data_IF_394194400995
#
_entry.id   IF_394194400995
#
_cell.length_a   1.000
_cell.length_b   1.000
_cell.length_c   1.000
_cell.angle_alpha   90.00
_cell.angle_beta   90.00
_cell.angle_gamma   90.00
#
_symmetry.space_group_name_H-M   'P 1'
#
loop_
_entity.id
_entity.type
_entity.pdbx_description
1 polymer ?
#
# COMPACT_ATOMS: atom_id res chain seq x y z
N UNK A 1 -6.43 13.58 11.10
CA UNK A 1 -7.09 13.15 11.11
C UNK A 1 -7.77 12.42 9.46
N UNK A 2 -7.41 13.59 9.05
CA UNK A 2 -8.19 13.12 7.26
C UNK A 2 -7.46 11.97 6.80
N UNK A 3 -5.28 12.20 7.20
CA UNK A 3 -4.93 11.10 6.25
C UNK A 3 -5.36 9.31 6.94
N UNK A 4 -5.83 9.39 8.29
CA UNK A 4 -6.72 8.03 8.42
C UNK A 4 -7.32 8.01 7.79
N UNK A 5 -8.50 8.65 7.67
CA UNK A 5 -9.98 8.70 6.80
C UNK A 5 -9.34 8.02 5.27
N UNK A 6 -8.72 8.71 4.59
CA UNK A 6 -8.13 8.34 3.21
C UNK A 6 -7.77 6.65 3.24
N UNK A 7 -6.30 6.64 4.20
CA UNK A 7 -6.14 5.15 4.25
C UNK A 7 -7.53 4.12 4.27
N UNK A 8 -8.23 4.24 5.33
CA UNK A 8 -9.27 3.05 5.36
C UNK A 8 -9.61 3.24 4.29
N UNK A 9 -10.61 4.33 3.52
CA UNK A 9 -11.08 4.25 2.50
C UNK A 9 -10.56 3.51 0.84
N UNK A 10 -8.97 3.53 1.21
CA UNK A 10 -8.30 3.21 0.05
C UNK A 10 -8.06 1.14 0.51
N UNK A 11 -8.23 0.87 1.95
CA UNK A 11 -7.97 -0.42 2.39
C UNK A 11 -9.37 -1.32 1.79
N UNK A 12 -10.73 -0.50 2.31
CA UNK A 12 -11.87 -0.70 1.83
C UNK A 12 -11.91 -1.37 -0.03
N UNK A 13 -11.50 0.06 -0.59
CA UNK A 13 -11.89 -0.21 -1.87
C UNK A 13 -11.30 -1.48 -2.52
N UNK A 14 -9.48 -1.74 -1.88
CA UNK A 14 -8.99 -2.52 -2.38
C UNK A 14 -9.53 -3.96 -2.22
N UNK A 15 -9.70 -4.19 -1.11
CA UNK A 15 -10.32 -4.99 -0.77
C UNK A 15 -11.72 -5.82 -1.39
N UNK A 16 -12.53 -4.60 -1.97
CA UNK A 16 -13.60 -4.92 -2.71
C UNK A 16 -13.11 -5.45 -3.85
N UNK A 17 -11.92 -4.79 -4.50
CA UNK A 17 -11.49 -5.04 -5.93
C UNK A 17 -11.11 -6.22 -5.99
N UNK A 18 -10.39 -6.73 -5.06
CA UNK A 18 -9.53 -8.14 -5.14
C UNK A 18 -10.04 -9.19 -4.49
N UNK A 19 -11.43 -9.22 -3.88
CA UNK A 19 -12.49 -9.96 -3.84
C UNK A 19 -13.04 -10.49 -5.16
N UNK A 20 -13.42 -9.28 -5.68
CA UNK A 20 -14.49 -8.95 -7.00
C UNK A 20 -13.08 -10.01 -8.08
N UNK A 21 -12.03 -9.52 -8.51
CA UNK A 21 -11.09 -9.82 -9.16
C UNK A 21 -10.48 -11.49 -8.97
N UNK A 22 -10.60 -11.81 -7.80
CA UNK A 22 -10.34 -13.39 -7.64
C UNK A 22 -11.78 -14.20 -7.05
N UNK A 23 -13.34 -13.71 -7.62
CA UNK A 23 -14.22 -14.27 -7.60
C UNK A 23 -14.97 -14.33 -8.66
N UNK A 24 -14.23 -13.64 -10.02
CA UNK A 24 -15.21 -13.02 -11.09
C UNK A 24 -14.15 -13.36 -12.56
N UNK A 25 -12.89 -13.26 -11.99
CA UNK A 25 -11.85 -12.77 -13.11
C UNK A 25 -10.95 -14.22 -13.23
N UNK A 26 -10.73 -14.59 -14.60
CA UNK A 26 -9.47 -15.40 -14.99
C UNK A 26 -8.20 -14.46 -14.87
N UNK A 27 -7.61 -14.72 -14.08
CA UNK A 27 -6.14 -13.94 -13.73
C UNK A 27 -5.37 -13.75 -15.33
N UNK A 28 -5.07 -15.05 -15.61
CA UNK A 28 -3.78 -15.75 -16.94
C UNK A 28 -4.64 -15.23 -17.85
N UNK A 29 -5.57 -15.11 -18.47
CA UNK A 29 -6.78 -14.98 -19.64
C UNK A 29 -6.56 -13.18 -19.80
N UNK A 30 -7.04 -12.72 -18.21
CA UNK A 30 -7.10 -11.44 -18.44
C UNK A 30 -5.63 -10.35 -18.81
N UNK A 31 -4.77 -11.12 -17.18
CA UNK A 31 -3.75 -11.00 -17.57
C UNK A 31 -2.71 -10.92 -18.75
N UNK A 32 -3.24 -11.62 -19.71
CA UNK A 32 -2.70 -12.16 -21.03
C UNK A 32 -3.01 -10.58 -21.81
N UNK A 33 -4.47 -9.92 -21.65
CA UNK A 33 -4.74 -9.34 -22.84
C UNK A 33 -4.23 -8.05 -22.08
N UNK A 34 -4.06 -7.91 -20.76
CA UNK A 34 -3.51 -5.92 -19.82
C UNK A 34 -2.32 -5.71 -21.08
N UNK A 35 -1.62 -6.99 -21.08
CA UNK A 35 -0.21 -6.86 -21.51
C UNK A 35 -0.22 -6.95 -23.54
N UNK A 36 -1.07 -7.13 -24.02
CA UNK A 36 -1.23 -6.99 -25.16
C UNK A 36 -1.35 -5.17 -25.48
N UNK A 37 -2.00 -4.87 -24.44
CA UNK A 37 -2.29 -3.22 -24.45
C UNK A 37 -0.99 -2.41 -24.59
N UNK A 38 -0.88 -1.27 -25.11
CA UNK A 38 0.26 -0.63 -24.65
C UNK A 38 0.16 0.24 -23.59
N UNK A 39 -1.34 0.67 -23.46
CA UNK A 39 -1.71 1.26 -22.41
C UNK A 39 -1.95 0.82 -20.61
N UNK A 40 -1.68 -1.08 -21.13
CA UNK A 40 -2.16 -1.65 -20.13
C UNK A 40 -0.71 -1.81 -19.51
N UNK A 41 0.47 -2.03 -20.62
CA UNK A 41 1.80 -1.98 -19.95
C UNK A 41 2.34 -0.37 -18.94
N UNK A 42 1.84 0.41 -19.39
CA UNK A 42 2.02 1.93 -19.03
C UNK A 42 1.65 1.84 -17.92
N UNK A 43 0.50 1.36 -17.46
CA UNK A 43 -0.43 1.41 -16.07
C UNK A 43 0.57 0.43 -15.28
N UNK A 44 0.75 -0.61 -16.06
CA UNK A 44 1.94 -1.53 -15.05
C UNK A 44 2.86 -1.38 -14.72
N UNK A 45 3.65 -0.78 -15.49
CA UNK A 45 5.02 -0.21 -15.16
C UNK A 45 4.93 0.94 -14.24
N UNK A 46 3.59 2.11 -14.39
CA UNK A 46 3.86 3.19 -13.35
C UNK A 46 3.17 2.46 -11.94
N UNK A 47 2.77 1.60 -12.02
CA UNK A 47 2.31 0.69 -10.46
C UNK A 47 3.22 0.24 -9.94
N UNK A 48 4.14 -0.59 -10.62
CA UNK A 48 5.55 -0.45 -10.26
C UNK A 48 6.63 -0.04 -9.77
N UNK A 49 6.57 0.79 -10.45
CA UNK A 49 7.12 2.07 -10.27
C UNK A 49 7.06 2.65 -8.83
N UNK A 50 5.90 2.98 -9.03
CA UNK A 50 5.16 3.76 -7.59
C UNK A 50 5.56 2.71 -6.06
N UNK A 51 5.31 1.45 -6.59
CA UNK A 51 5.32 0.47 -5.52
C UNK A 51 6.90 0.87 -4.91
N UNK A 52 7.82 0.44 -5.84
CA UNK A 52 9.03 0.52 -5.83
C UNK A 52 9.71 1.97 -4.90
N UNK A 53 9.16 2.76 -5.52
CA UNK A 53 9.73 4.07 -5.08
C UNK A 53 8.69 4.02 -3.72
N UNK A 54 8.04 3.93 -3.26
CA UNK A 54 6.91 4.43 -1.85
C UNK A 54 8.11 3.34 -1.27
N UNK A 55 8.43 1.75 -1.88
CA UNK A 55 9.11 0.13 -1.37
C UNK A 55 10.57 0.97 -0.67
N UNK A 56 10.98 1.77 -1.39
CA UNK A 56 12.30 2.34 -1.04
C UNK A 56 12.18 3.48 0.25
N UNK A 57 11.15 4.37 0.20
CA UNK A 57 11.15 5.23 1.08
C UNK A 57 10.66 4.42 2.74
N UNK A 58 10.12 3.86 2.39
CA UNK A 58 9.47 2.75 3.68
C UNK A 58 10.83 2.73 4.00
N UNK A 59 11.74 1.70 3.78
CA UNK A 59 13.20 1.20 4.06
C UNK A 59 14.09 2.50 4.77
N UNK A 60 13.91 3.58 4.23
CA UNK A 60 14.78 4.53 4.58
C UNK A 60 14.31 5.04 5.57
N UNK A 61 12.69 5.37 5.80
CA UNK A 61 12.40 5.63 7.01
C UNK A 61 12.21 4.99 8.33
N UNK A 62 12.05 3.51 8.30
CA UNK A 62 11.90 2.21 9.06
C UNK A 62 13.55 2.00 9.95
N UNK A 63 14.73 2.90 9.12
CA UNK A 63 15.94 2.84 9.23
C UNK A 63 16.33 1.01 9.68
N UNK A 64 15.15 0.00 9.73
CA UNK A 64 15.76 -1.40 9.78
C UNK A 64 14.56 -1.87 8.79
N UNK A 65 15.96 -2.82 7.90
CA UNK A 65 15.57 -3.92 6.69
C UNK A 65 14.29 -4.61 7.55
N UNK A 66 14.36 -5.36 8.62
CA UNK A 66 13.66 -6.38 9.06
C UNK A 66 12.08 -5.78 9.41
N UNK A 67 11.89 -4.38 9.70
CA UNK A 67 10.20 -3.89 9.66
C UNK A 67 9.92 -3.69 8.95
N UNK A 68 10.51 -3.20 7.80
CA UNK A 68 10.59 -2.88 6.42
C UNK A 68 10.10 -4.25 5.45
N UNK A 69 10.39 -5.50 6.04
CA UNK A 69 10.19 -6.57 5.11
C UNK A 69 8.72 -6.91 4.92
N UNK A 70 7.78 -7.13 5.87
CA UNK A 70 6.32 -6.97 5.76
C UNK A 70 5.33 -6.00 4.92
N UNK A 71 6.02 -4.77 4.90
CA UNK A 71 5.41 -4.19 3.73
C UNK A 71 5.73 -4.24 2.63
N UNK A 72 7.22 -4.21 2.47
CA UNK A 72 7.91 -4.56 1.07
C UNK A 72 7.15 -5.64 0.52
N UNK A 73 6.59 -7.15 1.37
CA UNK A 73 6.33 -8.32 1.04
C UNK A 73 4.61 -8.00 0.54
N UNK A 74 4.05 -7.47 1.99
CA UNK A 74 2.55 -6.79 1.33
C UNK A 74 2.24 -5.98 0.25
N UNK A 75 3.32 -4.98 -0.17
CA UNK A 75 3.53 -4.67 -1.37
C UNK A 75 3.47 -5.32 -2.53
N UNK A 76 4.44 -5.76 -2.96
CA UNK A 76 4.21 -6.61 -3.86
C UNK A 76 3.20 -7.62 -4.30
N UNK A 77 2.28 -8.36 -2.86
CA UNK A 77 1.54 -9.26 -3.18
C UNK A 77 -0.34 -8.43 -3.20
N UNK A 78 -0.41 -7.35 -2.35
CA UNK A 78 -1.25 -6.62 -2.03
C UNK A 78 -1.40 -4.93 -2.82
N UNK A 79 -0.60 -4.52 -3.47
CA UNK A 79 -0.39 -3.28 -4.24
C UNK A 79 -0.33 -2.54 -3.13
N UNK A 80 -1.00 -1.67 -3.72
CA UNK A 80 -2.24 -0.35 -2.94
C UNK A 80 -2.76 -0.33 -1.57
N UNK A 81 -3.26 -1.64 -1.53
CA UNK A 81 -3.80 -2.08 -0.57
C UNK A 81 -2.75 -1.98 1.14
N UNK A 82 -1.47 -2.80 0.79
CA UNK A 82 -0.41 -2.46 1.59
C UNK A 82 0.05 -1.04 1.99
N UNK A 83 0.65 0.01 0.76
CA UNK A 83 0.56 1.51 0.74
C UNK A 83 -0.62 1.70 1.77
N UNK A 84 -1.78 2.01 1.79
CA UNK A 84 -2.87 2.43 2.65
C UNK A 84 -2.77 1.66 3.71
N UNK A 85 -2.36 0.68 4.10
CA UNK A 85 -2.27 -0.30 5.68
C UNK A 85 -1.26 0.71 6.33
N UNK A 86 0.07 1.01 5.54
CA UNK A 86 1.16 1.54 6.16
C UNK A 86 0.90 2.99 6.05
N UNK A 87 0.36 3.85 5.62
CA UNK A 87 0.00 5.36 5.71
C UNK A 87 -0.74 5.28 6.72
N UNK A 88 -1.56 4.34 7.32
CA UNK A 88 -2.51 4.35 8.30
C UNK A 88 -1.48 3.90 9.76
N UNK A 89 -0.98 3.10 9.48
CA UNK A 89 0.43 2.88 10.62
C UNK A 89 1.27 4.22 11.28
N UNK A 90 1.92 4.95 9.68
CA UNK A 90 2.68 5.70 10.38
C UNK A 90 1.71 6.74 10.83
N UNK A 91 1.15 7.20 10.10
CA UNK A 91 0.15 8.51 11.21
C UNK A 91 -0.27 8.05 12.34
N UNK A 92 -0.24 6.87 12.94
CA UNK A 92 -0.56 6.40 13.90
C UNK A 92 0.35 6.48 15.20
N UNK A 93 1.93 6.42 14.49
CA UNK A 93 3.03 6.16 15.57
C UNK A 93 3.90 7.54 15.38
N UNK A 94 3.86 8.57 14.35
CA UNK A 94 3.92 10.05 14.90
C UNK A 94 3.25 11.01 15.60
N UNK A 95 1.71 10.35 15.89
CA UNK A 95 0.64 11.23 16.80
C UNK A 95 1.20 10.61 18.58
N UNK A 96 1.82 9.75 18.79
CA UNK A 96 2.56 8.87 19.82
C UNK A 96 3.75 9.70 20.40
N UNK A 97 4.18 10.25 19.74
CA UNK A 97 5.84 10.80 19.48
C UNK A 97 5.39 12.61 20.62
N UNK A 98 4.35 13.24 19.63
CA UNK A 98 3.65 14.27 20.08
C UNK A 98 2.96 14.64 21.20
N UNK A 99 2.40 13.70 22.24
CA UNK A 99 1.70 13.42 23.10
C UNK A 99 2.71 13.96 24.62
N UNK A 100 1.99 15.01 24.89
CA UNK A 100 2.63 15.23 25.87
C UNK A 100 2.56 14.08 27.37
N UNK A 101 4.29 14.26 28.33
CA UNK A 101 3.83 12.89 29.54
C UNK A 101 2.66 13.08 30.16
N UNK A 102 2.05 12.25 30.63
CA UNK A 102 0.76 12.15 31.47
C UNK A 102 1.82 12.49 32.69
N UNK A 103 1.77 13.24 33.39
CA UNK A 103 2.24 13.93 34.54
C UNK A 103 2.12 15.84 35.27
N UNK A 104 2.28 16.40 33.98
CA UNK A 104 2.14 17.56 34.44
C UNK A 104 0.71 18.15 33.95
N UNK A 105 0.34 18.04 35.52
CA UNK A 105 -0.99 18.85 36.07
C UNK A 105 -0.89 19.51 37.47
#
# INVERSE_FOLDING_TARGET
MIMKWAGWAGVIVMTGALVFGFSSGDFGTEGSAILDLAWGKVTLIDLYVGLFLIGTWIVWRERSVVRALPWLIGMVFLGSLAAAAYVVYAGTVVRRADSPPSGSR
#
